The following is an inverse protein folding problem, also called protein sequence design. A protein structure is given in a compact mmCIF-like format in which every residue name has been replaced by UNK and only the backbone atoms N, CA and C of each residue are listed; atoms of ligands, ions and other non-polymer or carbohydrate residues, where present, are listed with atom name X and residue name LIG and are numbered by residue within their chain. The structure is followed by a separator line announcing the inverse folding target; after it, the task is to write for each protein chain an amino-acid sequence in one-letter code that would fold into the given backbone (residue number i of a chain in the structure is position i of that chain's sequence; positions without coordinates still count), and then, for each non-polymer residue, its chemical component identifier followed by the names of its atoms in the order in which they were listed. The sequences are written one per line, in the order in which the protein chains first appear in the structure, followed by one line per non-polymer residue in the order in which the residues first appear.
data_IF_526790257319
#
_entry.id   IF_526790257319
#
_cell.length_a   1.000
_cell.length_b   1.000
_cell.length_c   1.000
_cell.angle_alpha   90.00
_cell.angle_beta   90.00
_cell.angle_gamma   90.00
#
_symmetry.space_group_name_H-M   'P 1'
#
loop_
_entity.id
_entity.type
_entity.pdbx_description
1 polymer ?
#
# COMPACT_ATOMS: atom_id res chain seq x y z
N UNK A 1 -28.37 -24.97 -30.05
CA UNK A 1 -27.70 -24.37 -29.17
C UNK A 1 -26.79 -24.42 -28.50
N UNK A 2 -25.59 -25.13 -29.50
CA UNK A 2 -24.61 -23.88 -30.16
C UNK A 2 -23.66 -23.58 -28.50
N UNK A 3 -22.81 -24.14 -28.53
CA UNK A 3 -21.49 -23.90 -27.24
C UNK A 3 -20.96 -22.62 -28.13
N UNK A 4 -21.91 -21.09 -28.42
CA UNK A 4 -21.31 -19.83 -28.87
C UNK A 4 -20.10 -19.25 -27.93
N UNK A 5 -20.38 -20.02 -26.65
CA UNK A 5 -19.61 -18.45 -25.58
C UNK A 5 -18.02 -18.96 -25.30
N UNK A 6 -17.48 -20.34 -25.27
CA UNK A 6 -16.37 -20.46 -25.35
C UNK A 6 -15.12 -19.68 -26.32
N UNK A 7 -15.33 -18.62 -26.32
CA UNK A 7 -14.16 -17.94 -26.84
C UNK A 7 -13.76 -16.64 -27.02
N UNK A 8 -14.79 -16.03 -25.72
CA UNK A 8 -14.53 -13.73 -26.29
C UNK A 8 -12.85 -13.78 -24.96
N UNK A 9 -12.26 -14.08 -25.80
CA UNK A 9 -10.87 -13.33 -24.74
C UNK A 9 -11.55 -11.47 -24.03
N UNK A 10 -11.59 -11.89 -23.00
CA UNK A 10 -11.99 -10.71 -22.22
C UNK A 10 -10.90 -9.97 -22.34
N UNK A 11 -11.45 -8.65 -23.51
CA UNK A 11 -10.96 -7.64 -24.08
C UNK A 11 -10.24 -6.74 -22.40
N UNK A 12 -9.02 -5.97 -22.62
CA UNK A 12 -8.29 -6.00 -21.51
C UNK A 12 -9.07 -4.09 -21.36
N UNK A 13 -9.71 -3.87 -20.36
CA UNK A 13 -10.59 -2.58 -19.57
C UNK A 13 -9.41 -1.50 -19.00
N UNK A 14 -8.81 -0.50 -19.88
CA UNK A 14 -7.86 0.51 -19.44
C UNK A 14 -8.48 1.20 -19.30
N UNK A 15 -9.56 1.48 -18.61
CA UNK A 15 -10.49 3.26 -18.87
C UNK A 15 -9.84 3.73 -17.69
N UNK A 16 -9.63 2.96 -16.53
CA UNK A 16 -9.12 3.62 -15.69
C UNK A 16 -7.71 4.19 -15.45
N UNK A 17 -6.91 3.53 -16.49
CA UNK A 17 -5.49 4.13 -17.08
C UNK A 17 -5.52 5.57 -17.25
N UNK A 18 -6.18 5.56 -18.74
CA UNK A 18 -7.05 6.51 -19.35
C UNK A 18 -7.35 7.60 -19.14
N UNK A 19 -8.17 7.52 -18.04
CA UNK A 19 -8.50 8.78 -17.13
C UNK A 19 -7.67 9.37 -15.79
N UNK A 20 -6.69 8.06 -15.59
CA UNK A 20 -5.49 8.73 -14.61
C UNK A 20 -4.88 9.99 -15.63
N UNK A 21 -4.29 9.31 -16.64
CA UNK A 21 -3.48 9.69 -17.74
C UNK A 21 -4.48 11.50 -18.41
N UNK A 22 -5.29 11.81 -18.11
CA UNK A 22 -6.71 12.57 -18.15
C UNK A 22 -6.64 12.31 -20.55
N UNK A 23 -6.85 11.40 -20.46
CA UNK A 23 -7.65 11.33 -21.77
C UNK A 23 -9.08 11.04 -21.84
N UNK A 24 -9.58 11.12 -23.15
CA UNK A 24 -11.03 10.72 -23.34
C UNK A 24 -11.37 9.26 -23.08
N UNK A 25 -12.15 9.25 -22.23
CA UNK A 25 -12.70 7.58 -22.30
C UNK A 25 -14.43 7.93 -22.23
N UNK A 26 -14.98 6.69 -22.43
CA UNK A 26 -16.70 6.45 -22.73
C UNK A 26 -17.21 5.95 -21.70
N UNK A 27 -16.64 6.10 -20.35
CA UNK A 27 -17.22 6.26 -18.85
C UNK A 27 -16.67 6.73 -17.92
N UNK A 28 -16.72 6.85 -17.02
CA UNK A 28 -16.17 7.81 -15.83
C UNK A 28 -15.98 5.99 -14.80
N UNK A 29 -14.58 5.76 -14.80
CA UNK A 29 -13.61 4.85 -14.23
C UNK A 29 -14.19 4.90 -12.31
N UNK A 30 -14.68 3.79 -12.06
CA UNK A 30 -14.66 3.60 -10.68
C UNK A 30 -14.05 2.35 -9.46
N UNK A 31 -13.61 1.93 -8.96
CA UNK A 31 -12.84 1.55 -8.18
C UNK A 31 -13.33 2.00 -6.76
N UNK A 32 -12.99 1.19 -5.33
CA UNK A 32 -12.89 1.77 -3.86
C UNK A 32 -12.00 1.25 -2.98
N UNK A 33 -11.20 2.05 -2.73
CA UNK A 33 -10.62 2.19 -1.26
C UNK A 33 -11.42 1.27 -0.81
N UNK A 34 -10.36 -0.31 0.32
CA UNK A 34 -11.15 -1.03 0.46
C UNK A 34 -12.12 -1.86 -0.13
N UNK A 35 -12.28 -2.07 -1.12
CA UNK A 35 -13.19 -2.98 -2.24
C UNK A 35 -12.99 -4.39 -1.99
N UNK A 36 -11.85 -5.16 -1.33
CA UNK A 36 -12.01 -5.96 -0.77
C UNK A 36 -11.81 -6.22 0.55
N UNK A 37 -12.39 -6.99 1.11
CA UNK A 37 -12.92 -6.99 2.59
C UNK A 37 -14.35 -7.40 3.09
N UNK A 38 -14.16 -7.39 4.40
CA UNK A 38 -15.47 -7.75 5.63
C UNK A 38 -16.52 -7.89 5.47
N UNK A 39 -16.81 -6.92 4.34
CA UNK A 39 -18.51 -6.75 3.41
C UNK A 39 -19.07 -7.48 2.60
N UNK A 40 -17.61 -8.59 2.34
CA UNK A 40 -17.53 -9.64 1.56
C UNK A 40 -17.80 -11.19 2.40
N UNK A 41 -18.93 -11.76 1.89
CA UNK A 41 -18.75 -13.27 2.27
C UNK A 41 -17.77 -14.17 2.50
N UNK A 42 -17.33 -14.33 0.95
CA UNK A 42 -16.14 -14.63 0.59
C UNK A 42 -14.93 -14.02 1.03
N UNK A 43 -14.92 -12.76 1.05
CA UNK A 43 -13.40 -12.33 2.22
C UNK A 43 -14.00 -13.16 3.75
N UNK A 44 -14.71 -12.80 4.51
CA UNK A 44 -14.85 -13.15 5.46
C UNK A 44 -14.47 -14.73 5.88
N UNK A 45 -14.96 -15.72 4.62
CA UNK A 45 -14.34 -17.12 4.31
C UNK A 45 -13.47 -17.71 4.59
N UNK A 46 -12.90 -16.66 3.33
CA UNK A 46 -10.95 -17.04 3.57
C UNK A 46 -10.77 -16.47 4.97
N UNK A 47 -10.93 -15.43 5.90
CA UNK A 47 -10.53 -14.88 6.65
C UNK A 47 -10.74 -15.68 8.18
N UNK A 48 -11.47 -17.06 7.46
CA UNK A 48 -11.39 -18.23 8.84
C UNK A 48 -10.55 -18.94 9.30
N UNK A 49 -9.47 -19.15 8.10
CA UNK A 49 -8.59 -20.09 7.50
C UNK A 49 -7.47 -19.20 7.66
N UNK A 50 -7.55 -18.02 7.67
CA UNK A 50 -5.88 -17.34 7.08
C UNK A 50 -6.24 -15.92 7.82
N UNK A 51 -5.25 -16.00 8.76
CA UNK A 51 -4.90 -14.40 8.85
C UNK A 51 -4.59 -13.27 8.70
N UNK A 52 -4.53 -12.00 8.46
CA UNK A 52 -4.84 -10.76 7.30
C UNK A 52 -3.50 -10.92 7.10
N UNK A 53 -2.14 -11.31 7.29
CA UNK A 53 -0.44 -11.21 6.62
C UNK A 53 -0.46 -12.57 6.38
N UNK A 54 -0.92 -13.76 6.93
CA UNK A 54 -0.87 -14.80 6.39
C UNK A 54 -1.86 -14.74 4.74
N UNK A 55 -2.76 -14.03 4.48
CA UNK A 55 -3.45 -13.93 3.22
C UNK A 55 -2.23 -13.93 2.21
N UNK A 56 -1.30 -12.57 3.06
CA UNK A 56 -0.59 -11.92 1.90
C UNK A 56 0.69 -12.74 1.54
N UNK A 57 1.19 -13.99 2.49
CA UNK A 57 1.91 -14.56 2.22
C UNK A 57 1.92 -15.69 1.29
N UNK A 58 0.30 -15.98 1.04
CA UNK A 58 -0.25 -17.08 -0.14
C UNK A 58 -0.35 -16.19 -1.29
N UNK A 59 0.19 -16.06 -2.35
CA UNK A 59 0.03 -15.38 -3.94
C UNK A 59 -1.71 -15.71 -4.29
N UNK A 60 -1.81 -17.14 -3.87
CA UNK A 60 -2.92 -17.72 -4.88
C UNK A 60 -4.35 -17.10 -3.66
N UNK A 61 -4.26 -17.25 -2.88
CA UNK A 61 -5.18 -17.09 -1.88
C UNK A 61 -5.23 -14.94 -1.63
N UNK A 62 -4.06 -14.00 -2.12
CA UNK A 62 -4.17 -13.10 -2.22
C UNK A 62 -4.45 -12.48 -3.10
N UNK A 63 -4.17 -13.29 -4.47
CA UNK A 63 -5.23 -12.98 -6.01
C UNK A 63 -6.54 -13.30 -5.49
N UNK A 64 -6.79 -14.04 -5.30
CA UNK A 64 -8.11 -14.18 -5.06
C UNK A 64 -8.95 -13.56 -4.35
N UNK A 65 -8.47 -12.99 -3.31
CA UNK A 65 -9.04 -12.07 -2.53
C UNK A 65 -9.16 -10.73 -3.24
N UNK A 66 -8.00 -10.55 -4.03
CA UNK A 66 -8.16 -9.17 -4.80
C UNK A 66 -9.10 -9.10 -6.14
N UNK A 67 -9.48 -9.93 -6.26
CA UNK A 67 -10.17 -10.53 -7.77
C UNK A 67 -11.43 -9.71 -7.31
N UNK A 68 -11.86 -10.42 -6.14
CA UNK A 68 -13.08 -10.52 -5.64
C UNK A 68 -13.94 -9.56 -6.02
N UNK A 69 -13.70 -8.45 -5.74
CA UNK A 69 -14.40 -7.04 -6.31
C UNK A 69 -14.60 -6.37 -7.68
N UNK A 70 -13.61 -6.95 -8.16
CA UNK A 70 -13.69 -6.97 -9.85
C UNK A 70 -14.60 -7.97 -10.49
N UNK A 71 -14.95 -9.10 -10.38
CA UNK A 71 -15.75 -10.33 -10.24
C UNK A 71 -17.50 -10.17 -10.00
N UNK A 72 -16.99 -9.19 -8.35
CA UNK A 72 -18.76 -9.13 -8.12
C UNK A 72 -19.37 -7.76 -7.99
N UNK A 73 -18.31 -6.84 -7.98
CA UNK A 73 -19.01 -4.98 -8.26
C UNK A 73 -18.62 -4.48 -9.86
N UNK A 74 -18.02 -5.65 -10.58
CA UNK A 74 -17.54 -4.96 -11.96
C UNK A 74 -16.69 -4.00 -11.80
N UNK A 75 -16.16 -3.37 -10.91
CA UNK A 75 -15.05 -2.46 -11.01
C UNK A 75 -13.76 -1.96 -12.08
N UNK A 76 -13.22 -1.07 -12.53
CA UNK A 76 -12.75 -0.95 -13.56
C UNK A 76 -11.35 -1.09 -13.17
N UNK A 77 -10.94 -1.01 -11.74
CA UNK A 77 -10.02 -1.36 -11.33
C UNK A 77 -9.46 -2.11 -9.85
N UNK A 78 -8.51 -2.90 -9.88
CA UNK A 78 -7.69 -3.79 -8.83
C UNK A 78 -7.15 -2.98 -8.08
N UNK A 79 -7.28 -2.91 -6.74
CA UNK A 79 -5.99 -2.51 -5.97
C UNK A 79 -5.35 -3.91 -5.14
N UNK A 80 -4.04 -4.18 -5.21
CA UNK A 80 -3.37 -5.62 -4.65
C UNK A 80 -4.02 -5.14 -3.16
N UNK A 81 -4.50 -6.90 -2.54
CA UNK A 81 -4.56 -6.53 -1.10
C UNK A 81 -2.84 -6.72 -0.20
N UNK A 82 -2.75 -6.07 -0.02
CA UNK A 82 -1.78 -5.75 1.24
C UNK A 82 -2.45 -4.65 1.83
N UNK A 83 -0.98 -4.36 2.87
CA UNK A 83 -1.21 -3.51 4.09
C UNK A 83 0.32 -2.85 3.62
N UNK A 84 -0.04 -1.62 4.51
CA UNK A 84 1.17 -0.07 3.97
C UNK A 84 2.24 -0.64 4.90
N UNK A 85 1.58 -1.39 6.08
CA UNK A 85 3.02 -1.94 7.10
C UNK A 85 3.76 -3.05 6.18
N UNK A 86 3.15 -3.64 5.31
CA UNK A 86 4.20 -5.03 4.52
C UNK A 86 5.69 -4.76 4.79
N UNK A 87 6.13 -3.61 4.20
CA UNK A 87 7.31 -3.35 3.66
C UNK A 87 8.18 -3.49 5.25
N UNK A 88 7.62 -2.71 6.07
CA UNK A 88 8.28 -2.47 7.76
C UNK A 88 8.36 -3.82 8.11
N UNK A 89 7.56 -4.51 8.48
CA UNK A 89 7.43 -6.09 8.59
C UNK A 89 8.14 -7.30 7.75
N UNK A 90 8.40 -6.54 6.83
CA UNK A 90 9.35 -7.49 6.10
C UNK A 90 11.02 -7.16 6.31
N UNK A 91 10.99 -5.69 6.97
CA UNK A 91 12.35 -5.41 7.68
C UNK A 91 12.81 -5.89 8.79
N UNK A 92 11.61 -6.45 9.60
CA UNK A 92 12.10 -7.03 10.43
C UNK A 92 11.47 -6.16 11.98
N UNK A 93 10.66 -5.25 11.48
CA UNK A 93 10.02 -4.11 12.60
C UNK A 93 8.37 -5.17 12.83
N UNK A 94 8.98 -5.33 14.19
CA UNK A 94 7.19 -5.98 15.26
C UNK A 94 6.30 -4.87 15.16
N UNK A 95 5.61 -5.29 13.87
CA UNK A 95 4.20 -4.59 13.92
C UNK A 95 3.03 -5.74 14.04
N UNK A 96 2.02 -5.39 14.86
CA UNK A 96 1.03 -6.58 14.74
C UNK A 96 -0.20 -5.72 14.31
N UNK A 97 -1.32 -6.72 13.63
CA UNK A 97 -2.54 -5.78 13.22
C UNK A 97 -3.09 -6.08 14.18
N UNK A 98 -4.04 -5.16 14.98
CA UNK A 98 -4.91 -5.53 16.23
C UNK A 98 -6.30 -5.13 15.32
N UNK A 99 -7.56 -6.52 16.03
CA UNK A 99 -8.56 -5.75 15.41
C UNK A 99 -9.22 -4.78 15.99
N UNK A 100 -9.77 -4.10 14.93
CA UNK A 100 -10.18 -2.81 15.33
C UNK A 100 -9.85 -1.50 15.72
N UNK A 101 -8.22 -1.55 16.01
CA UNK A 101 -7.41 -0.69 16.58
C UNK A 101 -6.48 -0.66 15.27
N UNK A 102 -5.83 -0.75 14.70
CA UNK A 102 -5.04 -1.30 13.30
C UNK A 102 -3.96 -1.72 13.82
N UNK A 103 -2.46 -1.17 13.28
CA UNK A 103 -1.10 -1.19 13.48
C UNK A 103 -0.60 -0.78 14.80
N UNK A 104 0.01 -1.74 15.21
CA UNK A 104 0.62 -0.73 16.99
C UNK A 104 1.95 -1.89 16.96
N UNK A 105 2.91 -1.09 16.95
CA UNK A 105 4.31 -1.04 17.26
C UNK A 105 4.77 -1.29 18.99
N UNK A 106 5.05 -2.43 18.98
CA UNK A 106 6.26 -2.76 20.09
C UNK A 106 7.29 -2.06 20.79
N UNK A 107 7.77 -1.45 19.74
CA UNK A 107 8.75 -0.27 20.24
C UNK A 107 8.82 0.62 19.47
N UNK A 108 8.33 1.96 19.94
CA UNK A 108 8.52 2.94 18.84
C UNK A 108 9.68 4.24 19.28
N UNK A 109 9.66 4.61 18.41
CA UNK A 109 10.80 5.46 17.83
C UNK A 109 10.54 6.63 18.63
N UNK A 110 12.09 6.42 19.42
CA UNK A 110 12.06 8.04 20.45
C UNK A 110 13.34 9.07 20.12
N UNK A 111 14.24 8.11 19.47
CA UNK A 111 15.61 9.19 19.15
C UNK A 111 15.96 8.37 17.78
N UNK A 112 16.96 9.42 17.18
CA UNK A 112 17.51 8.23 16.00
C UNK A 112 18.19 7.38 16.06
N UNK A 113 18.53 6.87 17.65
CA UNK A 113 19.07 5.59 17.54
C UNK A 113 18.66 3.91 17.49
N UNK A 114 17.38 4.78 17.32
CA UNK A 114 15.89 3.63 17.52
C UNK A 114 16.11 3.15 15.93
N UNK A 115 16.71 3.95 14.94
CA UNK A 115 16.22 3.50 13.64
C UNK A 115 17.82 3.69 12.81
N UNK A 116 18.63 3.96 13.03
CA UNK A 116 19.87 4.23 12.82
C UNK A 116 20.91 2.77 12.08
N UNK A 117 19.75 1.96 12.99
CA UNK A 117 20.95 0.58 12.41
C UNK A 117 20.09 -0.39 11.78
N UNK A 118 18.64 0.17 10.65
CA UNK A 118 17.67 -0.55 10.24
C UNK A 118 18.19 -0.70 8.94
N UNK A 119 17.80 -2.34 8.16
CA UNK A 119 18.99 -2.34 6.98
C UNK A 119 17.92 -1.85 5.93
N UNK A 120 18.04 -1.20 4.97
CA UNK A 120 17.43 -0.98 3.64
C UNK A 120 16.57 -2.55 3.51
N UNK A 121 15.24 -2.18 3.13
CA UNK A 121 14.34 -3.15 1.95
C UNK A 121 14.87 -3.45 0.87
N UNK A 122 15.43 -4.88 0.71
CA UNK A 122 15.34 -5.35 -0.71
C UNK A 122 14.36 -6.16 -0.99
N UNK A 123 13.43 -5.33 -1.95
CA UNK A 123 12.35 -6.01 -2.28
C UNK A 123 12.08 -7.54 -2.88
N UNK A 124 13.00 -7.52 -3.52
CA UNK A 124 12.44 -8.76 -4.57
C UNK A 124 13.25 -10.09 -3.16
N UNK A 125 13.78 -9.81 -2.56
CA UNK A 125 14.05 -10.66 -1.18
C UNK A 125 13.38 -10.68 -0.10
N UNK A 126 12.67 -9.55 0.08
CA UNK A 126 12.13 -9.37 1.38
C UNK A 126 10.38 -9.50 1.46
N UNK A 127 10.27 -9.16 0.53
CA UNK A 127 8.24 -9.24 -0.26
C UNK A 127 8.35 -10.03 -1.46
N UNK A 128 9.02 -11.12 -1.83
CA UNK A 128 8.85 -11.97 -3.09
C UNK A 128 7.39 -12.13 -2.93
N UNK A 129 6.37 -12.78 -2.08
CA UNK A 129 5.21 -13.21 -2.18
C UNK A 129 4.47 -11.77 -2.65
N UNK A 130 4.62 -10.40 -1.70
CA UNK A 130 3.86 -9.42 -3.07
C UNK A 130 4.15 -9.27 -4.81
N UNK A 131 5.49 -9.34 -4.92
CA UNK A 131 5.40 -9.77 -6.28
C UNK A 131 5.12 -10.81 -7.20
N UNK A 132 5.16 -12.17 -6.32
CA UNK A 132 4.27 -13.09 -7.18
C UNK A 132 3.06 -13.14 -6.81
N UNK A 133 1.84 -12.43 -6.26
CA UNK A 133 0.95 -11.82 -6.20
C UNK A 133 0.24 -10.97 -7.55
N UNK A 134 1.40 -10.28 -7.48
CA UNK A 134 1.25 -9.05 -8.51
C UNK A 134 1.44 -9.44 -10.17
N UNK A 135 2.35 -10.75 -9.97
CA UNK A 135 2.56 -11.62 -11.56
C UNK A 135 1.45 -12.30 -11.99
N UNK A 136 0.65 -12.80 -10.67
CA UNK A 136 -0.59 -13.43 -10.58
C UNK A 136 -1.57 -12.82 -11.33
N UNK A 137 -1.84 -11.75 -10.65
CA UNK A 137 -2.87 -11.11 -10.97
C UNK A 137 -2.54 -9.96 -12.26
N UNK A 138 -1.80 -9.76 -12.75
CA UNK A 138 -1.18 -8.88 -14.19
C UNK A 138 -1.68 -10.08 -15.24
N UNK A 139 -1.65 -11.51 -14.47
CA UNK A 139 -1.79 -12.44 -15.98
C UNK A 139 -3.47 -12.99 -15.74
N UNK A 140 -4.26 -12.56 -14.93
CA UNK A 140 -5.71 -13.12 -14.69
C UNK A 140 -6.35 -11.89 -14.76
N UNK A 141 -6.17 -10.42 -14.27
CA UNK A 141 -7.11 -9.46 -14.48
C UNK A 141 -7.06 -8.78 -15.75
N UNK A 142 -8.68 -8.70 -16.16
CA UNK A 142 -9.21 -7.87 -17.29
C UNK A 142 -8.94 -6.11 -17.07
N UNK A 143 -8.44 -5.56 -15.85
CA UNK A 143 -9.24 -4.35 -15.39
C UNK A 143 -7.16 -3.90 -14.77
N UNK A 144 -7.04 -2.89 -15.12
CA UNK A 144 -5.43 -2.62 -14.26
C UNK A 144 -5.43 -3.21 -12.57
N UNK A 145 -3.99 -3.29 -13.03
CA UNK A 145 -3.68 -3.55 -11.32
C UNK A 145 -3.26 -2.21 -10.67
N UNK A 146 -3.72 -1.63 -9.54
CA UNK A 146 -3.12 -0.73 -8.64
C UNK A 146 -2.47 -0.95 -7.51
N UNK A 147 -0.72 -1.00 -7.67
CA UNK A 147 -0.10 -1.12 -6.30
C UNK A 147 -0.05 -0.32 -5.12
N UNK A 148 0.24 -0.27 -4.14
CA UNK A 148 0.26 0.94 -3.35
C UNK A 148 1.67 0.88 -2.20
N UNK A 149 1.71 1.93 -1.23
CA UNK A 149 2.44 2.04 -0.79
C UNK A 149 2.26 2.88 0.74
N UNK A 150 2.40 3.15 1.86
CA UNK A 150 2.14 3.99 2.88
C UNK A 150 3.28 5.14 2.69
N UNK A 151 2.78 6.63 3.04
CA UNK A 151 3.58 7.79 2.88
C UNK A 151 5.02 7.65 3.89
N UNK A 152 5.91 8.23 3.57
CA UNK A 152 6.72 8.47 4.73
C UNK A 152 5.79 8.94 6.19
N UNK A 153 5.16 10.13 6.34
CA UNK A 153 4.83 10.54 7.43
C UNK A 153 3.72 9.75 7.75
N UNK A 154 2.89 9.36 7.18
CA UNK A 154 2.16 8.21 7.64
C UNK A 154 2.55 7.07 8.26
N UNK A 155 3.71 6.86 7.62
CA UNK A 155 4.37 5.18 8.41
C UNK A 155 5.09 5.96 9.22
N UNK A 156 6.12 6.69 9.47
CA UNK A 156 6.60 7.52 10.61
C UNK A 156 5.89 7.94 11.75
N UNK A 157 3.86 8.15 11.47
CA UNK A 157 3.21 8.55 12.62
C UNK A 157 3.05 7.18 13.59
N UNK A 158 3.26 6.23 12.74
CA UNK A 158 2.78 4.69 13.47
C UNK A 158 4.11 4.42 14.43
N UNK A 159 5.42 4.66 13.50
CA UNK A 159 6.61 4.05 14.14
C UNK A 159 6.45 4.85 15.35
N UNK A 160 6.22 6.31 15.36
CA UNK A 160 6.80 6.89 16.38
C UNK A 160 5.72 6.82 17.80
N UNK A 161 4.35 7.25 17.05
CA UNK A 161 3.08 6.96 18.37
C UNK A 161 2.80 5.30 18.83
N UNK A 162 3.27 4.30 17.90
CA UNK A 162 3.50 3.05 18.42
C UNK A 162 1.75 2.30 18.15
N UNK A 163 1.31 2.87 17.34
CA UNK A 163 -0.34 2.75 17.01
C UNK A 163 -0.98 3.96 16.51
N UNK A 164 -2.11 3.50 16.19
CA UNK A 164 -3.48 4.52 15.97
C UNK A 164 -3.15 5.98 16.73
N UNK A 165 -2.84 7.52 16.19
CA UNK A 165 -3.05 8.75 17.29
C UNK A 165 -4.07 9.56 16.79
N UNK A 166 -4.96 10.15 17.48
CA UNK A 166 -5.93 11.23 17.16
C UNK A 166 -5.19 12.68 16.71
N UNK A 167 -3.95 12.41 17.74
CA UNK A 167 -3.54 13.82 17.13
C UNK A 167 -2.44 14.35 16.72
N UNK A 168 -1.66 13.28 16.69
CA UNK A 168 -0.01 12.78 16.25
C UNK A 168 0.89 13.98 16.85
N UNK A 169 0.65 14.33 17.96
CA UNK A 169 1.18 14.77 18.87
C UNK A 169 2.94 14.56 19.28
N UNK A 170 3.14 13.06 19.27
CA UNK A 170 4.49 12.68 19.91
C UNK A 170 5.20 12.82 18.02
N UNK A 171 4.73 12.48 16.69
CA UNK A 171 4.94 12.80 15.59
C UNK A 171 5.30 13.48 15.53
N UNK A 172 4.77 14.78 15.81
CA UNK A 172 4.90 16.50 16.16
C UNK A 172 6.14 16.75 16.47
N UNK A 173 5.98 16.49 18.19
CA UNK A 173 7.33 16.52 19.07
C UNK A 173 8.38 16.44 18.60
N UNK A 174 8.70 14.79 17.89
CA UNK A 174 9.55 14.23 17.34
C UNK A 174 10.32 15.31 16.21
N UNK A 175 8.84 15.36 15.36
CA UNK A 175 9.48 16.24 13.87
C UNK A 175 10.12 18.26 14.05
N UNK A 176 9.59 18.15 15.26
CA UNK A 176 9.97 19.57 15.65
C UNK A 176 11.25 20.23 16.24
N UNK A 177 11.33 18.75 17.42
CA UNK A 177 12.13 18.64 18.59
C UNK A 177 13.79 18.28 18.07
N UNK A 178 13.69 17.50 16.73
CA UNK A 178 14.57 16.72 15.77
C UNK A 178 14.61 16.67 14.63
N UNK A 179 14.69 17.69 13.96
CA UNK A 179 14.95 18.09 12.89
C UNK A 179 15.67 17.14 11.91
N UNK A 180 17.20 17.01 12.76
CA UNK A 180 17.88 15.76 11.75
C UNK A 180 17.57 14.50 11.84
N UNK A 181 16.99 14.29 12.69
CA UNK A 181 16.31 12.98 13.17
C UNK A 181 15.18 12.42 12.03
N UNK A 182 14.21 13.53 12.35
CA UNK A 182 13.20 13.57 11.19
C UNK A 182 13.53 13.50 10.00
N UNK A 183 14.67 14.29 9.38
CA UNK A 183 15.12 14.14 8.14
C UNK A 183 15.80 12.78 7.40
N UNK A 184 16.29 12.09 8.62
CA UNK A 184 16.94 10.79 8.39
C UNK A 184 16.29 9.94 8.22
N UNK A 185 14.87 10.14 9.06
CA UNK A 185 13.73 8.97 8.99
C UNK A 185 12.84 9.16 7.82
N UNK A 186 12.25 10.67 7.30
CA UNK A 186 11.88 10.34 6.01
C UNK A 186 12.65 10.20 4.53
N UNK A 187 13.85 10.35 4.73
CA UNK A 187 14.82 9.77 3.82
C UNK A 187 14.93 8.15 3.72
N UNK A 188 14.64 7.53 4.98
CA UNK A 188 15.04 5.85 4.66
C UNK A 188 13.51 5.52 4.65
N UNK A 189 12.74 6.62 4.57
CA UNK A 189 11.09 5.80 4.28
C UNK A 189 11.29 6.24 2.87
N UNK A 190 11.51 6.98 2.57
CA UNK A 190 10.71 7.82 0.91
C UNK A 190 11.95 5.99 0.18
N UNK A 191 13.10 6.08 0.63
CA UNK A 191 14.33 4.80 -0.44
C UNK A 191 13.35 3.79 0.12
N UNK A 192 12.72 3.04 1.24
CA UNK A 192 11.67 2.07 1.43
C UNK A 192 11.08 2.45 0.18
N UNK A 193 10.13 3.69 0.15
CA UNK A 193 8.73 3.35 -0.22
C UNK A 193 9.02 3.41 -1.81
N UNK A 194 9.98 3.99 -2.52
CA UNK A 194 10.69 3.99 -3.97
C UNK A 194 10.86 2.60 -4.40
N UNK A 195 11.87 1.75 -3.61
CA UNK A 195 12.42 0.22 -3.53
C UNK A 195 11.06 -0.46 -4.00
N UNK A 196 10.36 -0.03 -2.85
CA UNK A 196 8.94 -0.77 -2.71
C UNK A 196 7.85 -0.84 -4.67
N UNK A 197 7.42 0.30 -4.46
CA UNK A 197 6.71 0.71 -5.66
C UNK A 197 7.27 0.49 -6.87
N UNK A 198 8.55 0.51 -7.25
CA UNK A 198 9.26 0.40 -8.20
C UNK A 198 9.61 -1.27 -8.47
N UNK A 199 9.80 -1.82 -7.15
CA UNK A 199 9.53 -3.33 -7.50
C UNK A 199 8.14 -3.74 -7.82
N UNK A 200 6.83 -3.66 -7.60
CA UNK A 200 5.79 -3.75 -7.44
C UNK A 200 5.19 -3.48 -8.90
N UNK A 201 6.07 -2.11 -9.66
CA UNK A 201 5.69 -1.54 -11.67
C UNK A 201 6.48 -2.82 -11.68
N UNK A 202 7.51 -3.14 -11.83
CA UNK A 202 8.27 -4.32 -12.41
C UNK A 202 7.44 -5.22 -12.67
N UNK A 203 7.06 -6.02 -11.59
CA UNK A 203 6.00 -7.39 -11.57
C UNK A 203 4.93 -7.24 -12.40
N UNK A 204 4.20 -6.12 -12.49
CA UNK A 204 3.10 -5.36 -13.26
C UNK A 204 1.95 -4.86 -12.54
N UNK A 205 1.76 -4.58 -11.27
CA UNK A 205 1.60 -3.24 -11.44
C UNK A 205 1.38 -1.68 -12.63
N UNK A 206 0.29 -1.53 -12.66
CA UNK A 206 -0.26 -0.42 -13.62
C UNK A 206 -0.25 0.54 -13.32
N UNK A 207 -0.69 0.85 -12.04
CA UNK A 207 -0.68 2.44 -11.78
C UNK A 207 0.07 2.38 -9.82
N UNK A 208 0.21 3.17 -9.50
CA UNK A 208 0.70 2.91 -7.93
C UNK A 208 -0.03 4.17 -7.40
N UNK A 209 -0.58 4.07 -5.43
CA UNK A 209 -1.02 5.03 -5.08
C UNK A 209 -0.03 4.82 -3.96
N UNK A 210 -0.14 6.59 -3.15
CA UNK A 210 0.64 7.03 -1.97
C UNK A 210 -0.05 7.03 -0.99
N UNK A 211 -0.51 6.16 -0.10
CA UNK A 211 -1.17 6.57 1.01
C UNK A 211 -0.82 7.42 2.25
N UNK A 212 -0.71 8.84 2.28
CA UNK A 212 -0.97 9.47 3.56
C UNK A 212 -1.98 9.85 4.64
N UNK A 213 -2.62 9.23 4.93
CA UNK A 213 -3.77 8.76 5.53
C UNK A 213 -3.59 9.75 6.38
N UNK A 214 -2.20 10.15 7.67
CA UNK A 214 -2.43 11.34 8.50
C UNK A 214 -1.65 12.54 7.79
N UNK A 215 -1.42 12.99 6.94
CA UNK A 215 -0.99 14.43 6.58
C UNK A 215 -1.64 15.34 6.83
N UNK A 216 -3.09 15.04 7.06
CA UNK A 216 -4.09 16.55 7.53
C UNK A 216 -3.74 16.74 8.81
N UNK A 217 -2.92 16.09 9.70
CA UNK A 217 -2.67 16.72 10.86
C UNK A 217 -1.41 17.75 11.19
N UNK A 218 -0.85 17.93 9.90
CA UNK A 218 0.23 18.86 9.77
C UNK A 218 -0.46 20.14 9.16
N UNK A 219 -0.09 21.24 9.53
CA UNK A 219 -0.33 22.76 8.63
C UNK A 219 0.16 22.92 7.51
N UNK A 220 -0.01 23.68 6.16
CA UNK A 220 0.33 24.26 5.53
C UNK A 220 2.06 24.06 5.15
N UNK A 221 2.58 24.86 6.20
CA UNK A 221 3.90 25.32 6.70
C UNK A 221 4.54 24.15 6.98
N UNK A 222 4.26 23.50 8.11
CA UNK A 222 4.52 22.60 8.15
C UNK A 222 5.28 20.96 6.98
N UNK A 223 4.01 21.27 6.51
CA UNK A 223 3.77 20.06 5.35
C UNK A 223 5.03 20.57 4.45
N UNK A 224 5.23 21.45 3.98
CA UNK A 224 6.30 22.29 2.79
C UNK A 224 7.67 22.56 3.23
N UNK A 225 7.59 22.45 4.60
CA UNK A 225 9.16 22.12 5.77
C UNK A 225 9.70 20.77 5.84
N UNK A 226 8.78 20.02 5.88
CA UNK A 226 9.09 19.17 6.73
C UNK A 226 8.55 17.77 6.21
N UNK A 227 8.08 17.80 4.70
CA UNK A 227 7.62 16.56 4.35
C UNK A 227 7.22 16.88 2.67
N UNK A 228 6.92 17.48 1.81
CA UNK A 228 6.98 18.14 0.67
C UNK A 228 8.19 17.67 0.19
N UNK A 229 9.72 18.49 0.46
CA UNK A 229 10.59 17.64 -0.44
C UNK A 229 10.90 16.04 -0.55
N UNK A 230 10.06 15.10 0.93
CA UNK A 230 10.07 13.77 0.96
C UNK A 230 9.45 13.27 -0.27
N UNK A 231 8.27 13.61 -0.64
CA UNK A 231 6.93 13.42 -1.61
C UNK A 231 7.28 13.78 -2.73
N UNK A 232 8.06 14.97 -3.32
CA UNK A 232 8.91 15.39 -4.09
C UNK A 232 9.77 14.48 -4.89
N UNK A 233 10.34 13.72 -4.60
CA UNK A 233 11.19 12.94 -4.15
C UNK A 233 10.93 11.37 -4.84
N UNK A 234 9.85 11.04 -3.76
CA UNK A 234 8.95 10.11 -4.25
C UNK A 234 8.37 9.72 -6.08
N UNK A 235 7.85 11.22 -6.12
CA UNK A 235 7.12 11.19 -7.50
C UNK A 235 7.44 11.80 -9.03
N UNK A 236 9.15 12.04 -8.34
CA UNK A 236 9.86 12.70 -9.27
C UNK A 236 10.65 11.44 -9.68
N UNK A 237 10.88 10.69 -9.28
CA UNK A 237 12.15 9.68 -9.33
C UNK A 237 11.73 8.26 -10.04
#
# INVERSE_FOLDING_TARGET
MTNFLKGMSILFNDVFLRACRKEAVPFTPVWFMRQAGRYQSEYRAIREHYSFFEISHHPDVCAKVTRLPVEKLGVDAAILFADIMTPLKARGLKVEIVEGVGPVFSHPIRTGADFSHWKPLESASDVPYVLETIQLLHQQLNVPLIGFAGAPFTLASYLIEGGPSKNYHRTKGFMYAHPEDWAALMEDLAEMTLNYLHAQIRCGAQAVQVFDSWVGALSAEDYHRYLAPTMQRIFLS
#
